data_IF_701447231272
#
_entry.id   IF_701447231272
#
_cell.length_a   1.000
_cell.length_b   1.000
_cell.length_c   1.000
_cell.angle_alpha   90.00
_cell.angle_beta   90.00
_cell.angle_gamma   90.00
#
_symmetry.space_group_name_H-M   'P 1'
#
loop_
_entity.id
_entity.type
_entity.pdbx_description
1 polymer ?
#
# COMPACT_ATOMS: atom_id res chain seq x y z
N UNK A 1 16.08 2.26 3.04
CA UNK A 1 16.05 2.17 1.61
C UNK A 1 16.16 1.14 0.84
N UNK A 2 15.36 0.46 -0.30
CA UNK A 2 15.42 -0.92 -0.24
C UNK A 2 15.54 -1.04 -2.10
N UNK A 3 15.17 -0.26 -2.99
CA UNK A 3 16.10 0.46 -4.55
C UNK A 3 16.25 1.90 -4.43
N UNK A 4 17.18 2.01 -5.50
CA UNK A 4 17.84 3.39 -5.65
C UNK A 4 18.80 2.83 -6.95
N UNK A 5 18.63 3.27 -8.08
CA UNK A 5 18.79 3.14 -9.52
C UNK A 5 18.31 3.83 -10.66
N UNK A 6 19.36 3.81 -11.59
CA UNK A 6 18.71 4.33 -12.89
C UNK A 6 17.73 3.47 -13.36
N UNK A 7 16.42 4.01 -13.77
CA UNK A 7 15.53 2.91 -14.35
C UNK A 7 14.72 3.41 -15.74
N UNK A 8 14.18 2.63 -16.34
CA UNK A 8 14.00 2.88 -18.01
C UNK A 8 12.00 2.75 -17.85
N UNK A 9 11.49 2.95 -16.78
CA UNK A 9 10.12 2.85 -16.83
C UNK A 9 9.67 2.31 -15.38
N UNK A 10 8.84 2.83 -14.64
CA UNK A 10 8.35 2.78 -13.04
C UNK A 10 6.30 2.90 -13.54
N UNK A 11 5.99 1.59 -12.95
CA UNK A 11 4.66 1.84 -13.13
C UNK A 11 4.33 0.95 -11.29
N UNK A 12 3.49 2.00 -10.97
CA UNK A 12 2.75 1.99 -10.07
C UNK A 12 1.03 1.86 -9.77
N UNK A 13 0.86 1.55 -8.76
CA UNK A 13 -1.27 2.25 -8.76
C UNK A 13 -0.80 3.73 -7.51
N UNK A 14 -1.73 4.65 -8.21
CA UNK A 14 -1.95 5.91 -7.75
C UNK A 14 -3.39 5.93 -7.21
N UNK A 15 -4.13 6.85 -6.52
CA UNK A 15 -5.53 6.84 -6.36
C UNK A 15 -6.40 6.78 -7.26
N UNK A 16 -5.66 7.75 -8.24
CA UNK A 16 -6.26 8.02 -9.95
C UNK A 16 -6.76 6.41 -10.66
N UNK A 17 -5.60 5.74 -10.29
CA UNK A 17 -5.50 4.19 -10.87
C UNK A 17 -4.14 3.30 -11.42
N UNK A 18 -4.21 3.20 -12.60
CA UNK A 18 -2.79 2.57 -12.27
C UNK A 18 -1.89 3.57 -13.37
N UNK A 19 -0.04 3.71 -13.37
CA UNK A 19 0.23 5.18 -13.60
C UNK A 19 1.59 4.71 -14.16
N UNK A 20 2.40 4.53 -15.43
CA UNK A 20 3.42 4.24 -16.15
C UNK A 20 4.12 5.79 -16.62
N UNK A 21 5.68 5.73 -15.85
CA UNK A 21 6.23 6.85 -15.54
C UNK A 21 7.24 6.40 -16.97
N UNK A 22 7.85 7.11 -17.41
CA UNK A 22 8.73 7.32 -18.57
C UNK A 22 9.86 8.27 -18.10
N UNK A 23 11.50 7.93 -18.81
CA UNK A 23 11.76 9.27 -18.81
C UNK A 23 11.35 10.49 -19.69
N UNK A 24 11.09 11.97 -18.75
CA UNK A 24 10.57 13.14 -19.50
C UNK A 24 9.07 13.11 -19.22
N UNK A 25 8.42 12.60 -18.43
CA UNK A 25 7.19 12.69 -17.62
C UNK A 25 6.68 13.77 -17.04
N UNK A 26 5.87 14.58 -17.23
CA UNK A 26 4.89 15.55 -16.16
C UNK A 26 5.86 15.15 -14.91
N UNK A 27 5.76 16.26 -13.92
CA UNK A 27 5.92 16.55 -12.71
C UNK A 27 4.43 16.40 -12.40
N UNK A 28 4.47 14.97 -10.86
CA UNK A 28 3.57 14.39 -10.86
C UNK A 28 3.32 14.53 -9.15
N UNK A 29 2.51 14.34 -8.59
CA UNK A 29 2.09 14.13 -6.92
C UNK A 29 1.12 13.61 -6.75
N UNK A 30 1.07 12.20 -5.90
CA UNK A 30 0.11 11.69 -5.48
C UNK A 30 -0.02 10.36 -4.49
N UNK A 31 -1.27 9.71 -3.70
CA UNK A 31 -0.87 8.59 -3.25
C UNK A 31 -0.63 7.63 -4.28
N UNK A 32 0.33 6.31 -3.41
CA UNK A 32 0.54 4.96 -4.13
C UNK A 32 -1.21 4.13 -2.79
N UNK A 33 -1.39 3.27 -3.91
CA UNK A 33 -2.15 2.47 -2.95
C UNK A 33 -1.63 1.44 -3.11
N UNK A 34 -1.69 0.53 -1.56
CA UNK A 34 -1.48 -1.70 -1.89
C UNK A 34 -1.54 -1.89 -2.99
N UNK A 35 -0.46 -2.45 -3.65
CA UNK A 35 -0.31 -2.85 -4.70
C UNK A 35 1.19 -3.65 -5.07
N UNK A 36 1.39 -3.67 -6.42
CA UNK A 36 2.70 -4.15 -6.81
C UNK A 36 3.33 -2.69 -7.41
N UNK A 37 4.82 -2.15 -7.02
CA UNK A 37 5.36 -1.61 -7.76
C UNK A 37 6.26 -2.21 -8.78
N UNK A 38 6.44 -2.11 -10.46
CA UNK A 38 7.08 -2.61 -11.36
C UNK A 38 7.63 -1.65 -11.58
N UNK A 39 9.24 -1.83 -11.60
CA UNK A 39 10.51 -1.59 -12.17
C UNK A 39 11.19 -2.30 -13.38
N UNK A 40 11.60 -1.42 -14.33
CA UNK A 40 11.87 -1.65 -15.66
C UNK A 40 13.36 -1.21 -15.94
N UNK A 41 14.42 -2.27 -15.63
CA UNK A 41 15.95 -1.53 -16.20
C UNK A 41 16.70 -2.65 -17.43
N UNK A 42 16.67 -2.06 -18.35
CA UNK A 42 17.07 -2.70 -19.79
C UNK A 42 16.33 -3.99 -19.76
N UNK A 43 16.82 -5.16 -20.23
CA UNK A 43 15.89 -6.64 -19.96
C UNK A 43 15.36 -6.48 -18.31
N UNK A 44 15.99 -6.25 -17.17
CA UNK A 44 15.95 -6.94 -15.95
C UNK A 44 14.10 -5.97 -15.25
N UNK A 45 13.54 -6.54 -14.90
CA UNK A 45 12.48 -6.23 -14.18
C UNK A 45 12.48 -6.39 -12.35
N UNK A 46 12.25 -5.58 -11.74
CA UNK A 46 11.96 -5.81 -10.64
C UNK A 46 10.37 -5.41 -9.98
N UNK A 47 9.91 -6.89 -9.36
CA UNK A 47 8.87 -6.36 -8.50
C UNK A 47 8.45 -6.41 -6.83
N UNK A 48 7.98 -4.96 -6.37
CA UNK A 48 7.51 -5.21 -5.22
C UNK A 48 6.04 -5.36 -4.95
N UNK A 49 5.86 -6.11 -3.64
CA UNK A 49 5.08 -5.61 -3.22
C UNK A 49 4.44 -4.58 -2.08
N UNK A 50 4.28 -3.53 -2.48
CA UNK A 50 4.03 -2.01 -1.37
C UNK A 50 2.93 -1.83 -0.76
N UNK A 51 2.80 -1.62 0.61
CA UNK A 51 2.25 -0.76 0.95
C UNK A 51 1.16 0.61 0.35
N UNK A 52 0.57 1.22 1.26
CA UNK A 52 0.10 2.48 0.97
C UNK A 52 1.10 3.46 1.04
N UNK A 53 0.77 4.79 0.66
CA UNK A 53 2.15 5.94 0.57
C UNK A 53 2.12 7.06 -0.22
N UNK A 54 3.17 7.63 -0.67
CA UNK A 54 3.06 8.65 -1.62
C UNK A 54 4.07 8.86 -2.60
N UNK A 55 3.85 9.09 -3.87
CA UNK A 55 4.49 8.98 -5.01
C UNK A 55 4.83 10.74 -5.34
N UNK A 56 6.03 10.60 -6.05
CA UNK A 56 6.77 12.35 -6.41
C UNK A 56 7.26 11.70 -7.73
N UNK A 57 6.53 12.54 -9.04
CA UNK A 57 7.78 12.50 -10.16
C UNK A 57 8.19 13.74 -10.01
N UNK A 58 9.60 14.22 -10.74
CA UNK A 58 10.27 15.95 -10.51
C UNK A 58 11.47 15.60 -11.33
N UNK A 59 11.51 16.74 -12.23
CA UNK A 59 13.09 16.33 -12.87
C UNK A 59 13.58 15.06 -13.13
N UNK A 60 13.16 14.62 -13.62
CA UNK A 60 13.50 12.61 -14.16
C UNK A 60 13.59 11.96 -12.87
N UNK A 61 13.30 12.26 -11.99
CA UNK A 61 13.63 11.76 -10.27
C UNK A 61 11.80 11.08 -10.27
N UNK A 62 11.95 10.04 -10.13
CA UNK A 62 10.26 9.14 -9.18
C UNK A 62 10.75 9.05 -7.65
N UNK A 63 10.15 9.65 -7.10
CA UNK A 63 10.32 8.99 -5.39
C UNK A 63 9.06 8.29 -5.42
N UNK A 64 9.08 7.19 -5.02
CA UNK A 64 8.10 6.10 -3.51
C UNK A 64 8.20 6.05 -2.35
N UNK A 65 7.84 6.38 -1.50
CA UNK A 65 7.60 6.10 0.45
C UNK A 65 6.23 5.81 0.33
N UNK A 66 6.87 4.34 0.94
CA UNK A 66 5.84 3.45 1.68
C UNK A 66 6.41 2.88 2.93
N UNK A 67 5.15 2.42 3.59
CA UNK A 67 5.88 1.57 5.20
C UNK A 67 6.38 0.69 5.00
N UNK A 68 6.01 -0.68 3.83
CA UNK A 68 6.44 -1.67 3.69
C UNK A 68 6.59 -2.13 2.34
N UNK A 69 7.58 -2.86 1.92
CA UNK A 69 8.12 -3.14 0.37
C UNK A 69 8.88 -4.09 0.51
N UNK A 70 8.20 -4.96 -0.18
CA UNK A 70 8.87 -6.53 -0.35
C UNK A 70 8.93 -7.40 -1.17
N UNK A 71 10.33 -7.68 -1.79
CA UNK A 71 10.59 -8.12 -3.41
C UNK A 71 9.39 -9.01 -3.64
N UNK A 72 8.90 -9.64 -4.88
CA UNK A 72 7.85 -10.56 -5.36
C UNK A 72 8.38 -11.92 -4.78
N UNK A 73 9.75 -11.86 -5.15
CA UNK A 73 10.27 -13.23 -5.18
C UNK A 73 10.57 -13.89 -3.53
N UNK A 74 10.75 -12.98 -2.33
CA UNK A 74 10.54 -13.59 -1.16
C UNK A 74 9.72 -12.93 -0.66
N UNK A 75 8.09 -12.91 -0.88
CA UNK A 75 7.07 -13.22 0.01
C UNK A 75 6.90 -14.63 -0.17
N UNK A 76 6.67 -14.69 1.43
CA UNK A 76 6.00 -16.19 1.36
C UNK A 76 5.14 -16.21 2.05
N UNK A 77 4.56 -17.49 1.08
CA UNK A 77 2.89 -17.46 0.61
C UNK A 77 2.00 -18.07 1.86
N UNK A 78 2.79 -18.94 2.93
CA UNK A 78 2.51 -19.25 3.89
C UNK A 78 2.15 -18.39 4.94
N UNK A 79 3.35 -17.78 5.41
CA UNK A 79 3.39 -16.44 6.48
C UNK A 79 2.22 -15.22 5.90
N UNK A 80 2.05 -15.17 4.72
CA UNK A 80 1.24 -13.82 4.48
C UNK A 80 -0.24 -14.72 4.62
N UNK A 81 -0.31 -16.05 4.36
CA UNK A 81 -1.76 -16.69 4.24
C UNK A 81 -2.21 -16.48 5.98
N UNK A 82 -1.32 -16.70 6.70
CA UNK A 82 -1.59 -16.94 8.70
C UNK A 82 -1.74 -15.69 8.93
N UNK A 83 -0.57 -14.14 8.01
CA UNK A 83 -1.22 -13.01 8.73
C UNK A 83 -2.84 -12.45 8.57
N UNK A 84 -3.33 -12.88 7.11
CA UNK A 84 -4.48 -12.86 6.38
C UNK A 84 -5.53 -13.28 7.83
N UNK A 85 -5.46 -14.92 7.92
CA UNK A 85 -6.20 -15.20 9.06
C UNK A 85 -5.99 -14.79 10.32
N UNK A 86 -4.99 -14.19 10.61
CA UNK A 86 -5.00 -13.24 12.23
C UNK A 86 -5.50 -12.11 11.92
N UNK A 87 -5.95 -11.46 10.68
CA UNK A 87 -6.25 -10.02 10.88
C UNK A 87 -7.89 -10.49 10.59
N UNK A 88 -8.28 -11.41 9.36
CA UNK A 88 -9.69 -11.82 9.59
C UNK A 88 -10.52 -12.36 11.19
N UNK A 89 -9.57 -12.90 11.77
CA UNK A 89 -10.32 -13.45 12.82
C UNK A 89 -10.37 -12.19 13.92
N UNK A 90 -8.86 -11.42 13.65
CA UNK A 90 -9.01 -9.51 14.81
C UNK A 90 -10.51 -9.06 14.90
N UNK A 91 -10.52 -8.96 13.50
CA UNK A 91 -11.77 -7.89 12.48
C UNK A 91 -13.25 -8.45 13.09
N UNK A 92 -13.33 -9.93 13.09
CA UNK A 92 -14.71 -10.89 13.52
C UNK A 92 -14.58 -10.51 15.08
N UNK A 93 -13.97 -10.46 15.78
CA UNK A 93 -13.64 -10.66 17.08
C UNK A 93 -14.41 -8.88 17.40
N UNK A 94 -13.70 -7.99 17.08
CA UNK A 94 -14.44 -6.53 17.30
C UNK A 94 -15.48 -6.22 16.55
N UNK A 95 -16.05 -7.28 15.59
CA UNK A 95 -17.10 -6.71 14.85
C UNK A 95 -18.65 -7.52 16.03
N UNK A 96 -17.86 -8.61 16.96
CA UNK A 96 -18.76 -9.20 17.52
C UNK A 96 -19.01 -8.62 19.12
N UNK A 97 -18.19 -7.31 18.90
CA UNK A 97 -17.76 -6.80 20.79
C UNK A 97 -18.64 -5.50 20.03
N UNK A 98 -18.95 -5.34 19.74
CA UNK A 98 -19.91 -3.65 19.20
C UNK A 98 -21.46 -4.16 19.08
N UNK A 99 -21.94 -5.62 19.16
CA UNK A 99 -23.12 -5.62 19.35
C UNK A 99 -23.64 -5.92 20.98
N UNK A 100 -22.81 -6.22 22.31
CA UNK A 100 -22.84 -6.12 23.15
C UNK A 100 -22.71 -4.86 24.16
N UNK A 101 -22.76 -3.75 23.37
CA UNK A 101 -22.47 -2.08 23.84
C UNK A 101 -23.85 -1.25 24.01
N UNK A 102 -24.62 -2.10 22.91
CA UNK A 102 -25.28 -0.92 22.99
C UNK A 102 -26.68 -0.50 23.85
N UNK A 103 -27.00 -0.66 25.49
CA UNK A 103 -28.00 -0.93 26.21
C UNK A 103 -27.63 -0.32 27.57
N UNK A 104 -26.51 0.52 27.55
CA UNK A 104 -26.78 1.35 29.35
C UNK A 104 -27.26 2.81 29.06
N UNK A 105 -28.60 3.21 29.60
CA UNK A 105 -28.92 4.22 30.31
C UNK A 105 -28.95 5.66 29.76
N UNK A 106 -30.32 5.63 29.08
CA UNK A 106 -30.83 6.95 28.98
C UNK A 106 -31.28 7.19 30.35
N UNK A 107 -31.01 7.87 31.43
CA UNK A 107 -30.94 8.31 32.42
C UNK A 107 -30.28 9.35 32.98
N UNK A 108 -30.44 10.62 33.11
CA UNK A 108 -31.10 11.10 33.24
C UNK A 108 -30.97 13.05 32.72
N UNK A 109 -31.87 13.60 31.75
CA UNK A 109 -32.22 15.21 31.97
C UNK A 109 -33.59 15.41 32.30
N UNK A 110 -33.83 15.65 33.42
CA UNK A 110 -34.86 15.83 34.23
C UNK A 110 -34.69 16.83 35.20
N UNK A 111 -34.69 17.94 35.29
CA UNK A 111 -34.78 19.02 36.33
C UNK A 111 -33.50 19.98 36.40
#
# INVERSE_FOLDING_TARGET
MIFDDQVDMVITRIADGQIGVLVDHAPTVSTVEIGDVRIQQGEERHVYATSDGFFKVSENLVQILVEEAVPAGEINTDEAQNRVEEAERALSELSEGDDEGGNTERARADI
#
